data_IF_643818166548
#
_entry.id   IF_643818166548
#
_cell.length_a   1.000
_cell.length_b   1.000
_cell.length_c   1.000
_cell.angle_alpha   90.00
_cell.angle_beta   90.00
_cell.angle_gamma   90.00
#
_symmetry.space_group_name_H-M   'P 1'
#
loop_
_entity.id
_entity.type
_entity.pdbx_description
1 polymer ?
#
# COMPACT_ATOMS: atom_id res chain seq x y z
N UNK A 1 -17.63 7.68 -11.23
CA UNK A 1 -17.40 8.72 -12.44
C UNK A 1 -15.59 9.02 -11.92
N UNK A 2 -15.36 8.23 -13.12
CA UNK A 2 -13.65 8.67 -12.37
C UNK A 2 -12.61 9.14 -14.10
N UNK A 3 -12.57 10.69 -13.45
CA UNK A 3 -12.22 11.36 -14.65
C UNK A 3 -10.61 11.10 -14.69
N UNK A 4 -10.01 10.09 -15.35
CA UNK A 4 -9.02 9.44 -15.81
C UNK A 4 -7.93 11.02 -16.05
N UNK A 5 -6.82 11.50 -15.49
CA UNK A 5 -5.59 11.94 -15.38
C UNK A 5 -4.78 11.23 -15.90
N UNK A 6 -4.63 10.26 -16.84
CA UNK A 6 -3.13 9.65 -17.19
C UNK A 6 -2.45 10.87 -17.74
N UNK A 7 -1.47 11.32 -17.53
CA UNK A 7 -0.50 12.10 -18.64
C UNK A 7 -0.37 11.43 -19.97
N UNK A 8 -0.96 12.19 -20.72
CA UNK A 8 -0.55 11.77 -22.40
C UNK A 8 0.93 11.89 -22.49
N UNK A 9 1.96 10.58 -22.31
CA UNK A 9 2.95 10.85 -22.44
C UNK A 9 3.33 10.64 -24.36
N UNK A 10 3.19 11.30 -24.88
CA UNK A 10 3.61 11.46 -26.39
C UNK A 10 4.57 10.30 -26.46
N UNK A 11 4.28 9.40 -27.26
CA UNK A 11 5.23 8.05 -27.55
C UNK A 11 5.77 8.42 -28.94
N UNK A 12 5.73 9.46 -29.66
CA UNK A 12 6.08 9.90 -30.80
C UNK A 12 7.54 9.84 -30.98
N UNK A 13 8.41 10.48 -29.63
CA UNK A 13 10.05 10.69 -29.93
C UNK A 13 10.79 9.06 -29.41
N UNK A 14 9.92 8.09 -29.04
CA UNK A 14 10.70 7.26 -28.51
C UNK A 14 11.50 5.60 -29.98
N UNK A 15 11.47 6.30 -31.01
CA UNK A 15 11.47 5.56 -32.32
C UNK A 15 12.59 5.42 -32.86
N UNK A 16 14.20 6.68 -32.39
CA UNK A 16 15.54 6.65 -33.10
C UNK A 16 15.99 5.56 -32.17
N UNK A 17 17.07 5.08 -32.88
CA UNK A 17 17.86 4.45 -31.92
C UNK A 17 19.18 5.05 -31.94
N UNK A 18 19.20 6.09 -30.75
CA UNK A 18 19.91 6.74 -29.87
C UNK A 18 21.06 5.99 -29.85
N UNK A 19 22.07 6.16 -30.28
CA UNK A 19 23.09 5.15 -29.98
C UNK A 19 23.98 6.72 -28.76
N UNK A 20 23.62 6.01 -27.63
CA UNK A 20 23.72 6.48 -26.53
C UNK A 20 25.55 7.00 -26.05
N UNK A 21 25.93 7.84 -26.10
CA UNK A 21 26.92 8.13 -25.30
C UNK A 21 27.60 7.70 -24.41
N UNK A 22 28.78 7.14 -24.38
CA UNK A 22 29.36 5.74 -23.37
C UNK A 22 29.08 6.75 -22.06
N UNK A 23 29.24 8.18 -22.18
CA UNK A 23 28.82 8.95 -20.69
C UNK A 23 27.34 8.82 -20.27
N UNK A 24 26.82 9.52 -21.45
CA UNK A 24 24.94 8.59 -20.95
C UNK A 24 24.87 7.13 -20.54
N UNK A 25 25.27 6.23 -21.27
CA UNK A 25 25.10 5.30 -20.57
C UNK A 25 25.71 4.90 -19.44
N UNK A 26 26.90 5.68 -18.72
CA UNK A 26 27.35 5.63 -17.74
C UNK A 26 26.33 6.33 -16.45
N UNK A 27 25.92 7.52 -17.12
CA UNK A 27 24.73 8.30 -16.34
C UNK A 27 24.08 7.20 -15.62
N UNK A 28 23.08 6.41 -16.62
CA UNK A 28 21.89 5.94 -17.22
C UNK A 28 22.05 4.39 -15.62
N UNK A 29 23.66 3.49 -15.75
CA UNK A 29 23.39 2.50 -15.04
C UNK A 29 23.97 3.33 -13.69
N UNK A 30 24.04 4.07 -13.69
CA UNK A 30 24.52 4.89 -11.96
C UNK A 30 22.76 5.46 -11.00
N UNK A 31 21.95 5.88 -12.15
CA UNK A 31 20.52 5.96 -11.70
C UNK A 31 19.87 4.60 -11.34
N UNK A 32 20.62 4.09 -12.56
CA UNK A 32 19.26 2.39 -12.32
C UNK A 32 19.06 1.92 -10.49
N UNK A 33 20.82 1.81 -10.08
CA UNK A 33 20.76 1.06 -8.87
C UNK A 33 20.25 1.81 -7.93
N UNK A 34 20.06 2.81 -7.94
CA UNK A 34 19.35 3.64 -6.66
C UNK A 34 18.17 3.47 -6.47
N UNK A 35 17.49 3.76 -7.99
CA UNK A 35 15.83 3.37 -8.33
C UNK A 35 15.29 1.76 -7.58
N UNK A 36 16.14 0.97 -7.95
CA UNK A 36 15.89 -0.60 -7.83
C UNK A 36 16.19 -0.47 -5.90
N UNK A 37 16.91 0.22 -5.71
CA UNK A 37 16.63 0.04 -3.81
C UNK A 37 15.53 0.89 -3.18
N UNK A 38 14.94 1.72 -3.73
CA UNK A 38 14.06 2.53 -3.59
C UNK A 38 12.46 1.57 -4.00
N UNK A 39 12.42 0.91 -5.09
CA UNK A 39 11.66 -0.01 -5.39
C UNK A 39 11.59 -1.17 -3.89
N UNK A 40 12.64 -1.73 -3.54
CA UNK A 40 12.59 -2.26 -2.45
C UNK A 40 12.20 -1.56 -0.57
N UNK A 41 13.33 -0.79 -1.02
CA UNK A 41 12.18 0.35 0.45
C UNK A 41 10.75 0.95 0.46
N UNK A 42 10.74 1.10 -0.87
CA UNK A 42 8.80 1.27 -0.88
C UNK A 42 7.94 0.10 -0.28
N UNK A 43 8.35 -1.18 -1.10
CA UNK A 43 7.93 -2.34 -0.57
C UNK A 43 8.61 -2.81 0.78
N UNK A 44 9.37 -2.81 1.35
CA UNK A 44 9.70 -2.91 2.72
C UNK A 44 8.33 -1.68 3.74
N UNK A 45 8.59 -0.63 3.52
CA UNK A 45 7.73 0.36 4.10
C UNK A 45 6.32 -0.04 3.86
N UNK A 46 5.93 -0.46 2.98
CA UNK A 46 4.63 -0.92 2.60
C UNK A 46 4.16 -2.48 3.48
N UNK A 47 5.33 -2.88 3.97
CA UNK A 47 4.61 -3.95 4.85
C UNK A 47 5.01 -4.10 6.26
N UNK A 48 5.76 -3.16 6.57
CA UNK A 48 5.67 -2.59 7.58
C UNK A 48 4.25 -1.78 8.07
N UNK A 49 4.26 -0.61 7.22
CA UNK A 49 2.61 -0.36 7.22
C UNK A 49 1.36 -1.03 7.62
N UNK A 50 1.68 -2.36 7.23
CA UNK A 50 0.25 -3.36 6.94
C UNK A 50 0.46 -3.93 8.63
N UNK A 51 1.61 -4.35 8.64
CA UNK A 51 2.09 -5.05 10.23
C UNK A 51 1.71 -3.91 11.39
N UNK A 52 2.11 -2.49 11.57
CA UNK A 52 2.14 -1.82 12.63
C UNK A 52 0.98 -1.13 12.56
N UNK A 53 -0.24 -1.12 11.71
CA UNK A 53 -1.69 -1.00 11.25
C UNK A 53 -2.33 -2.12 12.07
N UNK A 54 -2.19 -3.35 11.72
CA UNK A 54 -2.55 -4.66 11.86
C UNK A 54 -2.25 -4.71 13.83
N UNK A 55 -1.15 -4.43 13.66
CA UNK A 55 -0.82 -4.89 15.78
C UNK A 55 -1.89 -3.70 16.38
N UNK A 56 -1.22 -2.76 15.81
CA UNK A 56 -2.28 -1.32 16.61
C UNK A 56 -3.38 -1.55 16.65
N UNK A 57 -4.40 -1.88 15.38
CA UNK A 57 -5.66 -2.15 15.24
C UNK A 57 -6.32 -3.51 16.33
N UNK A 58 -5.49 -4.18 16.29
CA UNK A 58 -5.62 -6.21 17.12
C UNK A 58 -5.28 -5.46 18.83
N UNK A 59 -4.58 -4.33 19.14
CA UNK A 59 -3.91 -3.97 20.77
C UNK A 59 -4.70 -2.95 20.93
N UNK A 60 -5.52 -2.09 20.03
CA UNK A 60 -7.14 -0.94 20.35
C UNK A 60 -7.82 -1.81 21.01
N UNK A 61 -8.67 -2.69 19.78
CA UNK A 61 -9.23 -3.89 20.32
C UNK A 61 -9.31 -4.63 21.72
N UNK A 62 -8.29 -5.72 21.72
CA UNK A 62 -8.01 -5.84 23.19
C UNK A 62 -8.38 -4.74 24.33
N UNK A 63 -7.83 -3.46 24.44
CA UNK A 63 -7.91 -2.74 25.05
C UNK A 63 -9.05 -2.59 25.07
N UNK A 64 -9.51 -2.10 24.14
CA UNK A 64 -11.23 -1.89 24.68
C UNK A 64 -11.96 -3.22 25.06
N UNK A 65 -11.84 -4.45 24.87
CA UNK A 65 -11.93 -5.28 25.79
C UNK A 65 -12.21 -5.66 27.58
N UNK A 66 -10.55 -5.04 27.26
CA UNK A 66 -10.46 -5.07 28.54
C UNK A 66 -10.15 -4.07 29.90
N UNK A 67 -11.29 -3.07 29.43
CA UNK A 67 -11.70 -2.01 30.05
C UNK A 67 -11.95 -2.37 31.57
N UNK A 68 -11.49 -2.29 33.01
CA UNK A 68 -12.27 -1.98 34.58
C UNK A 68 -13.23 -1.71 34.61
N UNK A 69 -14.19 -2.26 35.41
CA UNK A 69 -15.34 -1.66 35.73
C UNK A 69 -15.22 -0.36 36.54
N UNK A 70 -14.22 -0.69 37.03
CA UNK A 70 -13.81 0.87 37.85
C UNK A 70 -12.64 1.85 37.36
N UNK A 71 -13.01 1.99 36.17
CA UNK A 71 -12.01 2.85 35.38
C UNK A 71 -12.66 4.31 35.59
N UNK A 72 -11.84 5.51 35.31
CA UNK A 72 -12.34 7.22 35.82
C UNK A 72 -12.69 7.23 34.83
N UNK A 73 -13.22 6.90 33.68
CA UNK A 73 -14.14 7.16 32.35
C UNK A 73 -15.09 5.80 32.39
N UNK A 74 -16.31 6.07 31.88
CA UNK A 74 -17.29 4.78 31.57
C UNK A 74 -16.80 3.86 30.73
N UNK A 75 -16.94 2.81 31.35
CA UNK A 75 -16.01 1.51 30.38
C UNK A 75 -16.62 1.23 29.05
N UNK A 76 -17.29 2.03 28.96
CA UNK A 76 -18.28 1.64 27.19
C UNK A 76 -18.11 2.88 26.30
N UNK A 77 -17.35 3.92 26.92
CA UNK A 77 -17.15 5.06 26.56
C UNK A 77 -15.70 4.45 26.01
N UNK A 78 -14.45 4.20 26.98
CA UNK A 78 -13.54 3.66 26.58
C UNK A 78 -13.10 2.65 25.31
N UNK A 79 -14.46 1.52 25.17
CA UNK A 79 -14.62 0.72 24.88
C UNK A 79 -14.50 1.28 23.20
N UNK A 80 -16.08 1.95 23.12
CA UNK A 80 -16.11 2.69 21.84
C UNK A 80 -15.14 3.56 21.35
N UNK A 81 -14.34 4.56 21.99
CA UNK A 81 -13.05 5.18 21.28
C UNK A 81 -12.09 4.28 21.26
N UNK A 82 -12.04 2.95 21.31
CA UNK A 82 -10.58 1.97 21.14
C UNK A 82 -11.04 1.55 19.50
N UNK A 83 -12.16 1.26 19.62
CA UNK A 83 -12.88 0.62 18.39
C UNK A 83 -13.05 1.59 17.06
N UNK A 84 -13.47 2.64 17.77
CA UNK A 84 -13.37 3.95 16.83
C UNK A 84 -11.94 4.37 16.33
N UNK A 85 -10.86 3.96 17.10
CA UNK A 85 -9.31 4.78 16.94
C UNK A 85 -8.80 3.24 15.92
N UNK A 86 -9.20 1.93 16.32
CA UNK A 86 -8.86 1.22 14.97
C UNK A 86 -9.51 1.04 14.44
N UNK A 87 -10.40 1.55 13.91
CA UNK A 87 -11.04 1.17 12.50
C UNK A 87 -9.98 2.56 12.02
N UNK A 88 -9.91 3.85 12.40
CA UNK A 88 -9.38 4.63 11.69
C UNK A 88 -7.80 4.13 11.09
N UNK A 89 -7.57 3.71 11.87
CA UNK A 89 -5.86 3.04 11.70
C UNK A 89 -5.77 2.44 10.39
N UNK A 90 -7.22 1.32 10.44
CA UNK A 90 -7.19 0.52 9.51
C UNK A 90 -7.53 1.59 7.83
N UNK A 91 -8.27 2.65 8.05
CA UNK A 91 -8.10 3.42 7.02
C UNK A 91 -6.96 4.23 6.86
N UNK A 92 -6.35 4.53 7.69
CA UNK A 92 -5.29 5.76 7.29
C UNK A 92 -3.72 4.82 6.74
N UNK A 93 -4.02 3.38 7.54
CA UNK A 93 -2.83 2.49 6.86
C UNK A 93 -3.29 2.27 5.51
N UNK A 94 -4.41 2.08 5.23
CA UNK A 94 -4.78 2.08 3.74
C UNK A 94 -4.36 2.85 2.78
N UNK A 95 -4.82 3.88 3.02
CA UNK A 95 -4.69 5.16 2.30
C UNK A 95 -2.97 5.64 1.86
N UNK A 96 -2.44 5.42 3.14
CA UNK A 96 -0.94 5.43 3.45
C UNK A 96 -0.52 4.12 2.50
N UNK A 97 -1.12 3.16 2.65
CA UNK A 97 -0.09 2.43 0.98
C UNK A 97 -0.75 2.55 -0.30
N UNK A 98 -1.52 3.31 -0.10
CA UNK A 98 -2.42 3.20 -1.73
C UNK A 98 -1.26 4.87 -2.46
N UNK A 99 -0.89 5.05 -1.44
CA UNK A 99 0.43 6.48 -1.54
C UNK A 99 1.25 5.61 -2.54
N UNK A 100 2.02 4.87 -1.10
CA UNK A 100 3.26 3.94 -1.83
C UNK A 100 3.10 3.28 -3.07
N UNK A 101 1.87 2.68 -3.22
CA UNK A 101 1.54 1.73 -4.40
C UNK A 101 1.53 3.09 -5.75
N UNK A 102 1.17 4.25 -5.66
CA UNK A 102 1.42 4.96 -6.89
C UNK A 102 2.94 5.70 -6.72
N UNK A 103 3.52 5.57 -5.68
CA UNK A 103 4.74 6.07 -5.81
C UNK A 103 5.48 4.58 -6.84
N UNK A 104 5.43 3.62 -6.19
CA UNK A 104 6.29 2.11 -6.94
C UNK A 104 5.96 2.18 -7.97
N UNK A 105 4.24 2.92 -8.76
CA UNK A 105 4.00 2.13 -10.32
C UNK A 105 5.02 3.24 -10.70
N UNK A 106 4.70 4.75 -10.45
CA UNK A 106 5.43 6.11 -10.94
C UNK A 106 7.02 5.74 -11.55
N UNK A 107 7.78 4.80 -10.16
CA UNK A 107 9.69 4.24 -9.91
C UNK A 107 9.45 3.29 -11.06
N UNK A 108 8.38 2.29 -11.36
CA UNK A 108 8.51 1.08 -12.03
C UNK A 108 8.74 1.48 -13.54
N UNK A 109 7.94 2.35 -13.20
CA UNK A 109 7.56 2.59 -15.08
C UNK A 109 8.64 3.52 -15.39
N UNK A 110 9.13 4.28 -14.51
CA UNK A 110 10.43 4.96 -15.11
C UNK A 110 11.66 4.00 -15.08
N UNK A 111 11.95 3.03 -14.17
CA UNK A 111 12.75 1.75 -14.60
C UNK A 111 12.70 1.35 -15.80
N UNK A 112 11.19 1.15 -16.38
CA UNK A 112 11.10 0.15 -17.56
C UNK A 112 11.37 1.03 -19.13
N UNK A 113 10.97 2.47 -18.58
CA UNK A 113 11.59 3.15 -19.77
C UNK A 113 13.45 3.44 -19.97
N UNK A 114 14.15 3.24 -18.27
CA UNK A 114 15.23 3.22 -18.75
C UNK A 114 15.94 1.97 -19.61
N UNK A 115 15.59 1.18 -18.79
CA UNK A 115 15.27 -0.82 -19.36
C UNK A 115 15.26 -0.24 -20.97
N UNK A 116 14.19 0.38 -21.30
CA UNK A 116 14.21 -0.14 -22.96
C UNK A 116 15.19 0.71 -23.69
N UNK A 117 15.67 1.67 -22.87
CA UNK A 117 16.80 2.39 -23.84
C UNK A 117 17.95 2.16 -23.89
N UNK A 118 18.38 0.78 -23.10
CA UNK A 118 19.63 -0.17 -23.35
C UNK A 118 19.33 -1.12 -23.93
N UNK A 119 18.42 -1.81 -24.17
CA UNK A 119 18.15 -2.70 -24.73
C UNK A 119 16.74 -3.02 -24.82
N UNK A 120 15.93 -3.23 -26.36
CA UNK A 120 14.74 -3.43 -26.57
C UNK A 120 14.20 -5.41 -26.30
N UNK A 121 15.22 -6.12 -25.72
CA UNK A 121 14.91 -7.16 -25.80
C UNK A 121 15.16 -7.54 -24.04
N UNK A 122 16.13 -6.90 -23.12
CA UNK A 122 16.50 -7.12 -22.04
C UNK A 122 16.65 -6.43 -21.23
N UNK A 123 15.96 -6.77 -19.49
CA UNK A 123 15.86 -5.79 -18.75
C UNK A 123 14.73 -6.72 -17.47
N UNK A 124 15.21 -6.35 -16.22
CA UNK A 124 14.18 -6.91 -15.33
C UNK A 124 12.76 -6.68 -15.58
N UNK A 125 12.30 -5.80 -15.88
CA UNK A 125 11.03 -5.30 -16.08
C UNK A 125 10.16 -5.34 -17.20
N UNK A 126 10.82 -5.95 -18.80
CA UNK A 126 10.13 -6.16 -19.39
C UNK A 126 10.24 -8.26 -19.30
N UNK A 127 11.34 -9.05 -18.78
CA UNK A 127 11.04 -9.86 -17.89
C UNK A 127 10.17 -10.24 -17.20
N UNK A 128 10.32 -9.73 -16.59
CA UNK A 128 8.83 -9.52 -15.31
C UNK A 128 7.79 -9.29 -15.56
N UNK A 129 7.65 -8.50 -16.55
CA UNK A 129 6.00 -8.55 -17.52
C UNK A 129 5.86 -9.18 -18.33
N UNK A 130 6.76 -10.26 -18.61
CA UNK A 130 6.59 -11.38 -19.61
C UNK A 130 6.67 -12.41 -18.75
N UNK A 131 6.95 -12.88 -17.92
CA UNK A 131 7.09 -14.28 -16.89
C UNK A 131 5.48 -13.39 -15.90
N UNK A 132 5.91 -12.66 -15.54
CA UNK A 132 4.06 -12.69 -14.22
C UNK A 132 3.33 -12.02 -14.76
N UNK A 133 2.97 -11.88 -16.66
CA UNK A 133 1.70 -11.50 -17.08
C UNK A 133 0.44 -11.24 -16.50
N UNK A 134 0.36 -10.15 -15.85
CA UNK A 134 -0.69 -9.45 -15.07
C UNK A 134 -1.03 -10.31 -14.08
N UNK A 135 -0.62 -11.56 -13.36
CA UNK A 135 -1.29 -12.69 -13.08
C UNK A 135 -0.69 -12.71 -11.20
N UNK A 136 0.41 -12.03 -11.18
CA UNK A 136 1.14 -12.01 -10.19
C UNK A 136 1.50 -10.83 -9.42
N UNK A 137 1.08 -9.77 -10.19
CA UNK A 137 1.21 -8.46 -9.39
C UNK A 137 -0.33 -8.01 -9.47
N UNK A 138 -1.14 -8.73 -10.26
CA UNK A 138 -3.10 -8.35 -9.70
C UNK A 138 -3.00 -9.18 -8.57
N UNK A 139 -2.36 -10.35 -8.02
CA UNK A 139 -2.53 -11.37 -7.49
C UNK A 139 -2.45 -10.74 -5.84
N UNK A 140 -1.30 -10.18 -6.08
CA UNK A 140 -0.14 -9.66 -4.47
C UNK A 140 -1.31 -8.34 -4.79
N UNK A 141 -1.16 -7.17 -5.26
CA UNK A 141 -2.25 -6.54 -4.99
C UNK A 141 -3.86 -6.51 -4.72
N UNK A 142 -4.45 -7.77 -5.11
CA UNK A 142 -5.41 -9.16 -4.48
C UNK A 142 -5.44 -8.91 -3.16
N UNK A 143 -4.62 -9.81 -3.00
CA UNK A 143 -4.18 -9.76 -1.57
C UNK A 143 -3.75 -8.55 -0.58
N UNK A 144 -3.42 -8.23 -0.99
CA UNK A 144 -3.24 -6.88 0.43
C UNK A 144 -4.62 -5.92 0.10
N UNK A 145 -5.64 -6.02 -0.65
CA UNK A 145 -7.12 -5.38 -0.89
C UNK A 145 -7.66 -6.36 0.14
N UNK A 146 -7.39 -7.49 -0.05
CA UNK A 146 -7.97 -8.53 0.99
C UNK A 146 -7.33 -8.06 2.16
N UNK A 147 -6.06 -7.73 2.97
CA UNK A 147 -5.97 -7.73 4.21
C UNK A 147 -6.61 -6.23 4.47
N UNK A 148 -6.31 -5.62 4.13
CA UNK A 148 -7.38 -3.85 4.44
C UNK A 148 -8.61 -4.18 4.57
N UNK A 149 -9.38 -4.88 3.77
CA UNK A 149 -10.67 -5.51 3.82
C UNK A 149 -11.33 -5.98 5.47
N UNK A 150 -10.31 -7.37 5.56
CA UNK A 150 -10.22 -8.06 6.52
C UNK A 150 -10.16 -7.60 7.64
N UNK A 151 -9.14 -6.30 8.10
CA UNK A 151 -8.62 -5.39 9.16
C UNK A 151 -10.05 -4.37 9.68
N UNK A 152 -10.05 -3.84 8.59
CA UNK A 152 -11.91 -3.01 8.27
C UNK A 152 -12.75 -3.72 8.97
N UNK A 153 -13.45 -5.27 8.35
CA UNK A 153 -14.36 -5.56 8.75
C UNK A 153 -14.11 -6.14 10.31
N UNK A 154 -12.58 -6.20 10.64
CA UNK A 154 -12.81 -6.72 12.18
C UNK A 154 -13.33 -5.80 12.69
N UNK A 155 -12.46 -4.26 12.78
CA UNK A 155 -12.59 -3.51 13.87
C UNK A 155 -13.75 -2.68 13.63
N UNK A 156 -15.11 -2.79 12.13
CA UNK A 156 -15.91 -2.73 12.24
C UNK A 156 -17.25 -3.22 12.94
N UNK A 157 -16.82 -5.01 13.04
CA UNK A 157 -17.29 -5.58 13.56
C UNK A 157 -17.58 -5.59 15.05
N UNK A 158 -16.30 -5.40 15.59
CA UNK A 158 -16.18 -5.32 16.94
C UNK A 158 -16.62 -3.80 17.52
N UNK A 159 -16.65 -2.78 16.98
CA UNK A 159 -17.58 -1.52 16.79
C UNK A 159 -18.90 -1.71 16.94
N UNK A 160 -19.57 -2.63 15.96
CA UNK A 160 -21.39 -3.11 16.05
C UNK A 160 -21.38 -3.81 16.89
N UNK A 161 -20.47 -4.79 17.77
CA UNK A 161 -21.08 -5.51 19.10
C UNK A 161 -21.24 -4.69 19.93
N UNK A 162 -19.93 -3.51 20.43
CA UNK A 162 -19.66 -2.84 21.08
C UNK A 162 -21.41 -2.08 21.42
N UNK A 163 -21.79 -1.55 20.01
CA UNK A 163 -22.60 -0.14 20.11
C UNK A 163 -23.77 -1.58 20.75
N UNK A 164 -23.99 -2.53 20.02
CA UNK A 164 -25.42 -3.40 20.10
C UNK A 164 -25.27 -4.09 21.85
N UNK A 165 -24.19 -4.30 23.01
CA UNK A 165 -24.14 -4.49 24.00
C UNK A 165 -24.46 -2.75 24.47
N UNK A 166 -24.26 -2.48 24.35
CA UNK A 166 -24.29 -0.48 25.06
C UNK A 166 -25.96 -0.46 25.00
N UNK A 167 -26.68 -0.66 23.47
CA UNK A 167 -27.91 -0.59 23.62
C UNK A 167 -29.23 -1.47 24.17
N UNK A 168 -28.63 -2.73 24.23
CA UNK A 168 -29.53 -3.35 24.86
C UNK A 168 -29.19 -3.99 26.38
N UNK A 169 -27.76 -3.87 26.79
CA UNK A 169 -27.67 -3.93 28.38
C UNK A 169 -27.78 -2.33 29.17
N UNK A 170 -28.54 -1.52 28.47
CA UNK A 170 -28.48 -0.26 29.01
C UNK A 170 -29.51 -0.70 29.82
N UNK A 171 -29.89 -0.01 31.29
CA UNK A 171 -31.14 -0.71 32.15
C UNK A 171 -32.52 0.43 31.89
#
# INVERSE_FOLDING_TARGET
>A
MSNGLEPKYDRTHLGKDLTLSDEDRSLLIAEYQPLRDEVNRTVDRMNQNEAICAAFAFTLIYAGQSVPDDAVFPAWLLQIGSACLGLLTAFYGEQRNLVFRRHLAMVEKYLGDLERRFSSSFGWTNFYSKVVDGTRIQRQTGTRNIFWHILKFATFANLGLLLFVALFKAP
#
